data_IF_861154338043
#
_entry.id   IF_861154338043
#
_cell.length_a   1.000
_cell.length_b   1.000
_cell.length_c   1.000
_cell.angle_alpha   90.00
_cell.angle_beta   90.00
_cell.angle_gamma   90.00
#
_symmetry.space_group_name_H-M   'P 1'
#
loop_
_entity.id
_entity.type
_entity.pdbx_description
1 polymer ?
#
# COMPACT_ATOMS: atom_id res chain seq x y z
N UNK A 1 -2.21 13.32 21.51
CA UNK A 1 -2.67 12.81 20.01
C UNK A 1 -2.50 11.09 20.59
N UNK A 2 -3.76 10.29 19.81
CA UNK A 2 -4.16 9.04 20.54
C UNK A 2 -3.32 8.73 19.60
N UNK A 3 -2.45 7.44 19.43
CA UNK A 3 -1.40 6.43 19.37
C UNK A 3 -2.23 5.70 17.88
N UNK A 4 -2.39 6.81 17.14
CA UNK A 4 -3.69 5.85 15.95
C UNK A 4 -2.92 4.99 15.08
N UNK A 5 -1.82 4.79 15.34
CA UNK A 5 -0.77 4.03 14.46
C UNK A 5 -1.14 2.66 15.21
N UNK A 6 -1.78 2.70 16.59
CA UNK A 6 -2.21 1.03 17.31
C UNK A 6 -3.40 0.87 16.86
N UNK A 7 -4.10 1.27 16.01
CA UNK A 7 -5.85 0.93 15.98
C UNK A 7 -5.11 0.25 14.80
N UNK A 8 -6.09 -0.97 14.27
CA UNK A 8 -6.27 -1.52 12.98
C UNK A 8 -7.26 -0.59 12.17
N UNK A 9 -7.46 -1.01 11.21
CA UNK A 9 -8.32 -0.30 9.84
C UNK A 9 -9.67 -0.28 10.45
N UNK A 10 -10.02 -1.07 10.90
CA UNK A 10 -11.60 -1.81 11.17
C UNK A 10 -11.94 -0.93 13.10
N UNK A 11 -11.14 -0.29 13.46
CA UNK A 11 -11.34 1.07 14.87
C UNK A 11 -11.01 2.17 14.08
N UNK A 12 -10.17 2.09 13.34
CA UNK A 12 -9.60 3.52 12.02
C UNK A 12 -10.82 3.68 11.52
N UNK A 13 -11.59 2.91 10.92
CA UNK A 13 -12.90 3.12 10.31
C UNK A 13 -14.60 3.48 11.21
N UNK A 14 -14.52 3.06 12.32
CA UNK A 14 -15.47 2.91 13.57
C UNK A 14 -14.88 4.78 13.94
N UNK A 15 -13.60 4.92 14.06
CA UNK A 15 -14.11 6.45 14.97
C UNK A 15 -14.18 7.66 13.51
N UNK A 16 -14.15 7.13 12.69
CA UNK A 16 -14.42 8.18 11.44
C UNK A 16 -16.22 8.06 11.05
N UNK A 17 -16.80 6.87 11.44
CA UNK A 17 -18.58 6.83 11.14
C UNK A 17 -18.94 7.39 12.54
N UNK A 18 -18.25 7.53 13.12
CA UNK A 18 -18.88 8.06 14.73
C UNK A 18 -18.69 9.34 14.90
N UNK A 19 -17.96 10.13 13.58
CA UNK A 19 -17.11 11.42 13.60
C UNK A 19 -16.52 11.68 14.64
N UNK A 20 -15.94 10.87 15.56
CA UNK A 20 -14.51 11.19 16.71
C UNK A 20 -13.50 11.47 16.19
N UNK A 21 -13.15 11.65 14.61
CA UNK A 21 -12.20 11.93 14.14
C UNK A 21 -12.59 12.24 13.00
N UNK A 22 -11.61 13.42 11.90
CA UNK A 22 -12.18 13.42 10.53
C UNK A 22 -11.13 12.72 10.30
N UNK A 23 -11.32 12.12 8.44
CA UNK A 23 -10.73 11.38 7.75
C UNK A 23 -9.19 12.44 7.29
N UNK A 24 -9.35 13.30 7.03
CA UNK A 24 -8.04 14.16 7.18
C UNK A 24 -7.28 14.04 8.02
N UNK A 25 -7.62 13.87 9.56
CA UNK A 25 -6.49 13.57 11.01
C UNK A 25 -6.01 12.04 10.77
N UNK A 26 -6.42 11.47 10.45
CA UNK A 26 -6.12 10.09 10.04
C UNK A 26 -5.11 9.77 8.91
N UNK A 27 -5.23 10.45 7.82
CA UNK A 27 -4.27 10.76 6.69
C UNK A 27 -3.10 11.58 7.33
N UNK A 28 -3.23 12.68 7.41
CA UNK A 28 -1.88 13.42 8.32
C UNK A 28 -0.86 12.81 9.16
N UNK A 29 -2.09 12.21 10.31
CA UNK A 29 -1.20 10.96 11.06
C UNK A 29 -0.29 10.27 10.91
N UNK A 30 -0.87 9.58 9.48
CA UNK A 30 -0.06 8.68 8.84
C UNK A 30 1.08 9.17 7.87
N UNK A 31 0.68 10.19 7.29
CA UNK A 31 1.86 11.16 6.48
C UNK A 31 3.23 11.26 7.63
N UNK A 32 2.93 11.99 8.71
CA UNK A 32 3.59 12.12 9.46
C UNK A 32 4.43 11.29 9.87
N UNK A 33 3.97 10.05 10.09
CA UNK A 33 4.36 8.93 10.71
C UNK A 33 5.59 8.52 9.20
N UNK A 34 5.16 8.25 8.22
CA UNK A 34 5.67 8.22 7.02
C UNK A 34 7.07 8.61 7.04
N UNK A 35 6.91 10.17 6.81
CA UNK A 35 7.66 11.33 6.76
C UNK A 35 8.76 10.90 7.86
N UNK A 36 8.88 10.35 9.37
CA UNK A 36 9.95 10.36 10.39
C UNK A 36 10.45 8.80 10.03
N UNK A 37 9.32 8.17 9.50
CA UNK A 37 10.04 6.41 10.00
C UNK A 37 10.91 6.37 8.48
N UNK A 38 10.35 6.48 7.24
CA UNK A 38 10.13 5.83 5.79
C UNK A 38 11.41 5.91 5.13
N UNK A 39 12.55 7.00 5.65
CA UNK A 39 14.27 7.28 5.20
C UNK A 39 14.62 6.08 5.62
N UNK A 40 14.59 5.08 7.00
CA UNK A 40 14.96 4.31 7.35
C UNK A 40 14.49 3.00 6.85
N UNK A 41 13.75 2.85 6.01
CA UNK A 41 13.01 1.98 5.78
C UNK A 41 12.58 1.50 4.21
N UNK A 42 12.46 2.45 3.58
CA UNK A 42 12.57 2.89 2.05
C UNK A 42 11.15 1.64 1.71
N UNK A 43 10.04 1.85 2.51
CA UNK A 43 8.72 0.73 2.13
C UNK A 43 7.59 1.60 1.06
N UNK A 44 7.69 3.26 1.30
CA UNK A 44 7.16 4.13 0.63
C UNK A 44 7.76 5.05 -0.57
N UNK A 45 7.40 4.39 -2.27
CA UNK A 45 8.51 5.13 -3.01
C UNK A 45 7.73 6.22 -3.85
N UNK A 46 6.32 6.26 -3.98
CA UNK A 46 5.80 7.54 -4.62
C UNK A 46 4.58 7.60 -3.37
N UNK A 47 4.90 8.98 -2.67
CA UNK A 47 3.80 9.24 -2.20
C UNK A 47 3.06 9.82 -2.76
N UNK A 48 1.51 10.14 -2.46
CA UNK A 48 0.78 10.47 -2.88
C UNK A 48 -0.63 11.61 -1.91
N UNK A 49 0.27 12.16 -1.43
CA UNK A 49 -0.03 13.23 0.00
C UNK A 49 -1.11 14.17 -0.10
N UNK A 50 -0.45 14.82 -1.33
CA UNK A 50 -1.37 16.10 -1.47
C UNK A 50 -2.92 15.22 -2.40
N UNK A 51 -3.12 14.42 -3.52
CA UNK A 51 -4.13 13.74 -3.09
C UNK A 51 -4.22 13.16 -2.14
N UNK A 52 -4.28 12.09 -1.53
CA UNK A 52 -4.87 11.90 -0.07
C UNK A 52 -5.63 12.75 0.51
N UNK A 53 -4.80 14.28 0.94
CA UNK A 53 -5.61 15.08 1.40
C UNK A 53 -6.51 15.50 0.93
N UNK A 54 -6.75 15.84 -0.58
CA UNK A 54 -8.23 16.04 -1.29
C UNK A 54 -9.02 15.43 -1.65
N UNK A 55 -8.91 13.58 -1.27
CA UNK A 55 -9.60 12.60 -0.83
C UNK A 55 -10.09 12.73 0.15
N UNK A 56 -9.65 13.30 1.33
CA UNK A 56 -9.84 13.01 2.43
C UNK A 56 -10.88 14.05 2.76
N UNK A 57 -10.70 15.44 2.20
CA UNK A 57 -11.69 16.11 2.31
C UNK A 57 -13.34 16.29 1.76
N UNK A 58 -13.34 15.50 0.88
CA UNK A 58 -14.58 15.11 0.21
C UNK A 58 -14.96 12.98 0.63
N UNK A 59 -14.33 11.97 0.84
CA UNK A 59 -14.81 10.96 1.03
C UNK A 59 -16.30 10.85 1.84
N UNK A 60 -16.71 10.54 1.61
CA UNK A 60 -18.58 9.91 2.22
C UNK A 60 -17.76 8.84 3.45
N UNK A 61 -18.71 8.79 4.42
CA UNK A 61 -19.02 7.90 5.42
C UNK A 61 -19.09 6.26 5.17
N UNK A 62 -19.82 6.02 4.26
CA UNK A 62 -20.26 5.02 3.68
C UNK A 62 -20.00 4.00 3.28
N UNK A 63 -18.43 3.85 3.03
CA UNK A 63 -17.55 2.58 2.91
C UNK A 63 -16.79 2.30 4.12
N UNK A 64 -16.87 0.88 4.21
CA UNK A 64 -16.75 -0.19 5.47
C UNK A 64 -14.92 0.32 5.96
N UNK A 65 -14.46 1.10 5.28
CA UNK A 65 -13.17 1.73 5.53
C UNK A 65 -12.65 3.03 5.37
N UNK A 66 -13.90 3.55 5.50
CA UNK A 66 -14.34 5.28 5.08
C UNK A 66 -12.91 5.75 5.43
N UNK A 67 -12.35 6.78 5.05
CA UNK A 67 -11.01 7.67 5.85
C UNK A 67 -10.18 7.14 6.19
N UNK A 68 -9.45 5.59 6.19
CA UNK A 68 -8.39 4.51 6.43
C UNK A 68 -7.80 5.17 5.14
N UNK A 69 -6.45 5.72 6.10
CA UNK A 69 -5.22 5.83 4.94
C UNK A 69 -4.47 4.30 4.84
N UNK A 70 -4.22 4.25 3.54
CA UNK A 70 -4.13 2.72 2.77
C UNK A 70 -2.52 2.91 2.12
N UNK A 71 -1.81 1.92 1.48
CA UNK A 71 -0.82 1.84 0.84
C UNK A 71 -0.74 0.67 -0.18
N UNK A 72 -0.72 1.02 -1.52
CA UNK A 72 -0.82 0.00 -2.38
C UNK A 72 0.51 0.01 -2.84
N UNK A 73 1.00 -1.65 -3.35
CA UNK A 73 2.11 -2.06 -4.15
C UNK A 73 2.35 -1.75 -5.21
N UNK A 74 3.05 -0.86 -5.93
CA UNK A 74 3.62 -0.53 -7.16
C UNK A 74 3.75 -1.67 -8.65
N UNK A 75 2.84 -2.50 -8.00
CA UNK A 75 2.54 -3.16 -8.91
C UNK A 75 1.32 -4.02 -9.35
N UNK A 76 0.79 -4.08 -10.53
CA UNK A 76 -0.40 -4.49 -11.22
C UNK A 76 -1.80 -3.94 -10.76
N UNK A 77 -1.72 -3.07 -9.65
CA UNK A 77 -2.60 -2.52 -9.02
C UNK A 77 -2.56 -1.03 -9.70
N UNK A 78 -3.06 -0.65 -11.26
CA UNK A 78 -3.12 0.67 -11.48
C UNK A 78 -4.02 1.54 -10.66
N UNK A 79 -3.72 2.65 -10.86
CA UNK A 79 -4.22 4.30 -9.76
C UNK A 79 -3.65 4.98 -10.88
N UNK A 80 -5.43 6.09 -11.41
CA UNK A 80 -5.30 6.67 -12.77
C UNK A 80 -4.26 7.89 -12.20
N UNK A 81 -3.48 8.17 -13.36
CA UNK A 81 -2.53 9.57 -12.84
C UNK A 81 -1.75 9.51 -12.19
N UNK A 82 -0.78 8.37 -11.81
CA UNK A 82 -0.04 8.16 -10.68
C UNK A 82 0.79 7.08 -11.39
N UNK A 83 2.47 7.71 -11.41
CA UNK A 83 3.28 7.01 -11.85
C UNK A 83 3.13 5.70 -11.01
N UNK A 84 3.59 4.72 -12.56
CA UNK A 84 3.73 3.34 -12.39
C UNK A 84 4.59 2.72 -12.89
N UNK A 85 5.85 2.37 -11.55
CA UNK A 85 7.17 1.71 -12.15
C UNK A 85 7.29 0.02 -11.89
N UNK A 86 6.58 -0.42 -10.98
CA UNK A 86 6.78 -2.15 -10.73
C UNK A 86 8.17 -2.32 -10.59
N UNK A 87 8.74 -1.44 -9.98
CA UNK A 87 9.88 -1.72 -9.47
C UNK A 87 10.83 -1.24 -10.56
N UNK A 88 11.12 -1.01 -11.77
CA UNK A 88 11.61 -1.41 -13.17
C UNK A 88 12.27 0.36 -13.61
N UNK A 89 13.34 0.25 -13.53
CA UNK A 89 14.38 1.66 -14.00
C UNK A 89 13.91 1.23 -15.58
N UNK A 90 13.39 0.50 -16.24
CA UNK A 90 12.60 0.33 -17.60
C UNK A 90 11.64 1.36 -17.38
N UNK A 91 10.96 1.23 -17.18
CA UNK A 91 9.55 1.22 -17.07
C UNK A 91 9.16 3.02 -16.43
N UNK A 92 10.06 3.41 -15.56
CA UNK A 92 10.36 4.55 -14.67
C UNK A 92 9.98 5.98 -15.79
N UNK A 93 9.12 6.79 -15.68
CA UNK A 93 8.76 7.82 -16.89
C UNK A 93 8.09 7.40 -17.73
N UNK A 94 7.92 6.05 -18.22
CA UNK A 94 7.30 5.30 -19.93
C UNK A 94 6.13 5.35 -19.29
N UNK A 95 5.39 5.32 -18.28
CA UNK A 95 3.77 4.72 -17.77
C UNK A 95 3.51 5.25 -16.97
N UNK A 96 2.21 5.43 -17.41
CA UNK A 96 1.61 6.20 -16.14
C UNK A 96 -0.16 5.93 -16.49
N UNK A 97 -0.81 4.96 -15.45
CA UNK A 97 -2.55 4.56 -15.78
C UNK A 97 -2.98 5.39 -16.18
N UNK A 98 -4.42 5.45 -17.31
CA UNK A 98 -5.01 6.36 -17.86
C UNK A 98 -6.48 6.43 -17.15
N UNK A 99 -6.78 5.36 -16.66
CA UNK A 99 -7.81 4.44 -15.49
C UNK A 99 -6.95 3.68 -14.32
N UNK A 100 -8.15 3.68 -13.29
CA UNK A 100 -7.93 2.93 -12.07
C UNK A 100 -7.94 1.04 -12.59
N UNK A 101 -7.34 0.16 -12.21
CA UNK A 101 -7.62 -0.91 -12.10
C UNK A 101 -9.40 -0.96 -11.15
N UNK A 102 -9.69 -2.03 -11.50
CA UNK A 102 -11.07 -2.12 -10.65
C UNK A 102 -10.59 -2.73 -9.52
N UNK A 103 -9.85 -3.64 -9.20
CA UNK A 103 -9.38 -3.37 -7.79
C UNK A 103 -9.51 -2.05 -7.04
N UNK A 104 -8.59 -1.30 -7.76
CA UNK A 104 -7.99 0.46 -7.63
C UNK A 104 -9.67 1.09 -7.14
N UNK A 105 -10.48 0.59 -7.69
CA UNK A 105 -12.03 1.27 -8.08
C UNK A 105 -12.67 0.61 -6.86
N UNK A 106 -12.84 -0.52 -6.47
CA UNK A 106 -13.32 -1.54 -5.30
C UNK A 106 -12.59 -0.93 -3.84
N UNK A 107 -11.22 -0.70 -3.89
CA UNK A 107 -10.29 -0.12 -2.65
C UNK A 107 -11.01 1.73 -2.25
N UNK A 108 -10.79 2.28 -3.70
CA UNK A 108 -11.81 3.64 -3.24
C UNK A 108 -13.13 3.62 -2.74
N UNK A 109 -14.29 3.19 -3.62
CA UNK A 109 -15.61 2.74 -3.06
C UNK A 109 -15.61 2.19 -1.89
N UNK A 110 -14.56 1.10 -1.02
CA UNK A 110 -14.33 0.95 0.18
C UNK A 110 -14.26 1.58 1.07
N UNK A 111 -13.99 3.12 0.59
CA UNK A 111 -13.67 4.64 1.15
C UNK A 111 -12.03 4.24 1.62
N UNK A 112 -11.22 4.06 1.52
CA UNK A 112 -9.75 3.57 1.04
C UNK A 112 -9.06 4.50 0.83
N UNK A 113 -8.01 5.73 1.45
CA UNK A 113 -7.76 6.90 1.20
C UNK A 113 -6.02 6.39 0.93
N UNK A 114 -5.43 6.44 -0.58
CA UNK A 114 -4.36 5.76 -1.31
C UNK A 114 -3.47 6.84 -0.78
N UNK A 115 -2.63 6.71 0.01
CA UNK A 115 -1.53 7.96 0.48
C UNK A 115 -0.16 7.46 -0.41
N UNK A 116 -0.04 6.52 -1.39
CA UNK A 116 0.83 6.21 -1.60
C UNK A 116 1.54 4.85 -1.90
N UNK A 117 2.48 4.47 -2.98
CA UNK A 117 2.24 3.45 -3.77
C UNK A 117 3.68 2.76 -2.69
N UNK A 118 3.91 1.26 -2.55
CA UNK A 118 5.00 0.89 -1.24
C UNK A 118 5.74 0.15 -2.68
N UNK A 119 6.98 0.64 -2.06
CA UNK A 119 8.16 -0.46 -2.85
C UNK A 119 8.06 -2.21 -3.39
N UNK A 120 8.65 -2.62 -4.33
CA UNK A 120 8.61 -4.01 -5.23
C UNK A 120 9.69 -4.25 -5.47
N UNK A 121 10.55 -5.63 -5.55
CA UNK A 121 11.08 -5.71 -6.50
C UNK A 121 11.06 -5.64 -8.10
N UNK A 122 11.72 -5.43 -9.18
CA UNK A 122 11.62 -4.84 -10.61
C UNK A 122 10.19 -6.28 -11.11
N UNK A 123 9.39 -6.03 -11.43
CA UNK A 123 8.22 -6.85 -12.05
C UNK A 123 7.74 -7.85 -10.79
N UNK A 124 8.02 -7.44 -9.71
CA UNK A 124 7.62 -8.21 -8.91
C UNK A 124 8.36 -10.04 -8.63
N UNK A 125 9.33 -10.36 -9.73
CA UNK A 125 10.26 -11.54 -9.54
C UNK A 125 10.80 -12.01 -8.54
N UNK A 126 11.62 -11.39 -7.43
CA UNK A 126 12.02 -11.72 -6.63
C UNK A 126 11.88 -11.99 -5.27
N UNK A 127 11.86 -12.60 -4.47
CA UNK A 127 11.54 -12.74 -2.87
C UNK A 127 12.12 -12.04 -2.30
N UNK A 128 12.69 -10.74 -2.36
CA UNK A 128 13.49 -9.65 -1.73
C UNK A 128 12.99 -8.25 -2.29
N UNK A 129 13.29 -7.26 -1.63
CA UNK A 129 12.73 -6.21 -2.30
C UNK A 129 13.84 -5.14 -2.59
N UNK A 130 14.87 -5.05 -3.55
CA UNK A 130 15.70 -4.40 -3.77
C UNK A 130 15.97 -3.70 -5.23
N UNK A 131 14.74 -2.98 -6.13
CA UNK A 131 14.77 -2.90 -7.04
C UNK A 131 16.07 -1.95 -7.55
N UNK A 132 16.57 -1.85 -8.15
CA UNK A 132 17.86 -0.58 -8.64
C UNK A 132 16.93 0.70 -8.74
N UNK A 133 15.78 0.88 -9.21
CA UNK A 133 15.51 2.30 -9.09
C UNK A 133 15.31 2.92 -8.02
N UNK A 134 14.44 2.09 -6.92
CA UNK A 134 14.59 2.84 -5.80
C UNK A 134 15.50 1.99 -4.48
N UNK A 135 16.65 0.77 -4.70
CA UNK A 135 17.08 0.72 -3.51
C UNK A 135 16.19 -0.46 -2.46
N UNK A 136 17.11 -0.94 -1.55
CA UNK A 136 16.85 -1.90 -0.60
C UNK A 136 15.59 -1.14 0.54
N UNK A 137 14.36 -2.02 0.58
CA UNK A 137 13.33 -1.87 1.84
C UNK A 137 13.97 -2.81 2.81
N UNK A 138 14.11 -1.84 3.60
CA UNK A 138 14.55 -2.73 5.18
C UNK A 138 13.07 -2.97 5.87
N UNK A 139 13.49 -4.65 6.85
CA UNK A 139 12.77 -4.72 7.74
C UNK A 139 12.93 -4.38 8.83
N UNK A 140 11.57 -3.79 9.36
CA UNK A 140 11.24 -2.85 10.63
C UNK A 140 11.57 -3.81 11.67
N UNK A 141 11.94 -4.77 11.88
CA UNK A 141 12.45 -5.60 13.06
C UNK A 141 14.15 -5.51 13.32
N UNK A 142 14.57 -5.54 12.03
CA UNK A 142 15.81 -5.35 11.62
C UNK A 142 16.39 -4.90 10.44
N UNK A 143 16.62 -3.77 10.76
CA UNK A 143 17.52 -2.92 9.13
C UNK A 143 18.49 -3.02 8.83
N UNK A 144 19.02 -4.35 9.14
CA UNK A 144 20.23 -4.94 8.40
C UNK A 144 19.37 -6.22 7.61
N UNK A 145 18.13 -6.39 7.28
CA UNK A 145 17.75 -7.90 7.13
C UNK A 145 16.33 -7.42 6.06
N UNK A 146 16.09 -8.16 4.81
CA UNK A 146 15.32 -8.16 4.27
C UNK A 146 13.66 -8.33 5.10
N UNK A 147 12.81 -6.94 4.11
CA UNK A 147 11.12 -7.11 4.78
C UNK A 147 10.51 -8.61 4.10
N UNK A 148 11.37 -9.61 2.84
CA UNK A 148 10.84 -10.20 1.44
C UNK A 148 10.33 -9.79 0.37
N UNK A 149 9.90 -10.36 -0.11
CA UNK A 149 9.20 -9.81 -1.44
C UNK A 149 8.36 -10.76 -2.19
N UNK A 150 7.62 -10.74 -3.07
CA UNK A 150 7.50 -9.26 -3.53
C UNK A 150 7.11 -8.13 -3.30
N UNK A 151 5.67 -8.45 -1.99
CA UNK A 151 5.08 -7.26 -1.34
C UNK A 151 6.03 -7.13 -0.25
N UNK A 152 7.23 -6.58 -0.11
CA UNK A 152 7.95 -5.95 1.25
C UNK A 152 7.72 -4.59 1.46
N UNK A 153 7.50 -3.82 0.59
CA UNK A 153 7.60 -2.39 0.89
C UNK A 153 6.05 -2.61 1.67
N UNK A 154 4.92 -2.98 1.31
CA UNK A 154 3.95 -3.31 2.01
C UNK A 154 3.80 -4.04 3.52
N UNK A 155 4.58 -5.02 3.11
CA UNK A 155 4.59 -5.58 4.78
C UNK A 155 5.48 -4.79 5.52
N UNK A 156 6.74 -4.17 5.55
CA UNK A 156 7.36 -3.01 5.93
C UNK A 156 6.68 -2.08 6.38
N UNK A 157 5.73 -1.50 5.39
CA UNK A 157 4.45 -0.31 6.03
C UNK A 157 4.03 -1.10 6.88
N UNK A 158 3.35 -1.84 6.62
CA UNK A 158 2.30 -2.27 7.84
C UNK A 158 2.95 -2.71 9.36
N UNK A 159 4.24 -3.36 9.32
CA UNK A 159 4.83 -3.63 10.23
C UNK A 159 5.44 -2.13 11.27
N UNK A 160 5.66 -1.64 10.62
CA UNK A 160 6.02 -0.22 10.95
C UNK A 160 5.54 0.54 11.56
N UNK A 161 3.76 0.18 11.79
CA UNK A 161 2.91 1.16 11.62
C UNK A 161 2.49 2.12 11.17
N UNK A 162 2.68 2.56 9.64
CA UNK A 162 3.01 3.21 8.65
C UNK A 162 1.22 3.88 8.38
N UNK A 163 0.74 2.55 8.51
CA UNK A 163 -0.65 2.11 8.04
C UNK A 163 -0.88 1.25 8.61
N UNK A 164 -2.25 0.89 8.93
CA UNK A 164 -3.28 0.02 9.37
C UNK A 164 -2.74 -1.37 8.62
N UNK A 165 -3.04 -1.23 7.37
CA UNK A 165 -3.28 -2.23 6.36
C UNK A 165 -2.68 -1.66 5.05
N UNK A 166 -2.55 -2.35 3.95
CA UNK A 166 -1.70 -2.06 2.05
C UNK A 166 -2.25 -3.52 1.31
N UNK A 167 -1.94 -2.83 0.05
CA UNK A 167 -2.43 -3.04 -0.96
C UNK A 167 -1.24 -4.64 -0.92
N UNK A 168 -1.32 -5.50 -1.68
CA UNK A 168 -0.17 -6.93 -1.60
C UNK A 168 -1.06 -7.73 -2.81
N UNK A 169 -0.06 -8.33 -3.81
CA UNK A 169 -0.18 -9.25 -4.65
C UNK A 169 0.95 -10.58 -4.50
N UNK A 170 0.57 -11.93 -4.95
CA UNK A 170 0.92 -13.19 -4.50
C UNK A 170 0.67 -14.08 -5.87
N UNK A 171 1.75 -14.37 -6.81
CA UNK A 171 1.94 -14.99 -7.75
C UNK A 171 2.58 -16.52 -7.14
N UNK A 172 3.43 -16.17 -6.11
CA UNK A 172 4.51 -17.26 -5.78
C UNK A 172 5.08 -17.35 -4.14
N UNK A 173 4.22 -16.86 -3.42
CA UNK A 173 4.83 -16.05 -2.22
C UNK A 173 4.41 -15.11 -2.04
N UNK A 174 4.09 -14.43 -2.44
CA UNK A 174 5.09 -12.43 -3.13
C UNK A 174 4.04 -12.11 -1.72
N UNK A 175 2.89 -12.08 -1.05
CA UNK A 175 2.36 -11.87 0.25
C UNK A 175 2.47 -12.75 1.10
N UNK A 176 2.56 -13.89 1.13
CA UNK A 176 3.00 -14.78 2.37
C UNK A 176 4.42 -14.83 3.25
N UNK A 177 5.49 -14.62 2.11
CA UNK A 177 6.91 -14.63 2.36
C UNK A 177 6.90 -12.89 3.16
N UNK A 178 6.74 -12.14 2.68
CA UNK A 178 6.98 -11.08 3.16
C UNK A 178 6.01 -10.56 4.82
N UNK A 179 5.06 -10.76 4.53
CA UNK A 179 3.99 -11.38 6.13
C UNK A 179 4.80 -11.98 6.97
N UNK A 180 5.28 -13.14 6.91
CA UNK A 180 6.38 -13.59 7.72
C UNK A 180 7.65 -13.45 7.72
N UNK A 181 8.32 -13.08 7.44
CA UNK A 181 9.33 -11.83 7.54
C UNK A 181 9.40 -10.78 8.46
N UNK A 182 7.82 -9.98 8.13
CA UNK A 182 7.99 -8.84 9.12
C UNK A 182 6.79 -8.96 10.09
N UNK A 183 5.97 -10.59 10.14
CA UNK A 183 5.46 -10.74 11.56
C UNK A 183 3.87 -10.64 11.50
N UNK A 184 3.58 -10.43 10.06
CA UNK A 184 2.02 -10.20 10.30
C UNK A 184 1.22 -11.15 9.76
N UNK A 185 -0.07 -10.90 9.77
CA UNK A 185 -1.08 -11.58 8.98
C UNK A 185 -0.93 -10.98 7.19
N UNK A 186 -0.95 -11.87 6.47
CA UNK A 186 -1.23 -11.93 5.23
C UNK A 186 -1.62 -13.24 4.20
N UNK A 187 -2.69 -12.57 3.27
CA UNK A 187 -4.11 -12.93 3.26
C UNK A 187 -3.54 -13.29 1.48
N UNK A 188 -3.48 -14.76 1.07
CA UNK A 188 -3.64 -14.69 -0.58
C UNK A 188 -4.83 -15.52 -0.89
N UNK A 189 -5.68 -14.66 -1.61
CA UNK A 189 -7.22 -15.60 -1.71
C UNK A 189 -7.05 -16.32 -2.84
N UNK A 190 -8.04 -17.09 -3.32
CA UNK A 190 -8.15 -17.88 -4.03
C UNK A 190 -8.21 -17.30 -5.69
N UNK A 191 -7.44 -17.75 -6.05
CA UNK A 191 -7.08 -17.56 -7.84
C UNK A 191 -8.31 -16.98 -8.34
N UNK A 192 -7.90 -15.98 -9.07
CA UNK A 192 -9.35 -15.19 -10.41
C UNK A 192 -9.73 -14.16 -9.13
N UNK A 193 -10.13 -14.46 -7.27
CA UNK A 193 -11.22 -13.52 -6.96
C UNK A 193 -10.87 -12.08 -6.54
N UNK A 194 -9.68 -11.39 -7.03
CA UNK A 194 -9.32 -10.07 -6.86
C UNK A 194 -9.22 -9.97 -8.43
N UNK A 195 -9.92 -8.56 -9.29
CA UNK A 195 -9.54 -8.41 -10.69
C UNK A 195 -8.46 -7.90 -10.48
N UNK A 196 -7.71 -7.97 -11.93
CA UNK A 196 -6.97 -6.96 -12.08
C UNK A 196 -7.28 -6.60 -13.73
N UNK A 197 -8.51 -6.34 -14.02
CA UNK A 197 -8.53 -5.57 -15.27
C UNK A 197 -8.67 -4.14 -15.14
N UNK A 198 -8.75 -3.27 -15.75
CA UNK A 198 -9.00 -3.71 -17.63
C UNK A 198 -7.83 -4.47 -18.19
N UNK A 199 -6.67 -3.92 -17.40
CA UNK A 199 -5.30 -4.10 -18.60
C UNK A 199 -5.03 -5.49 -18.68
N UNK A 200 -5.20 -6.09 -17.28
CA UNK A 200 -4.72 -7.59 -16.77
C UNK A 200 -5.52 -8.73 -17.04
N UNK A 201 -5.04 -9.55 -16.95
CA UNK A 201 -6.18 -11.11 -16.55
C UNK A 201 -5.55 -11.80 -15.57
N UNK A 202 -5.64 -12.69 -15.91
CA UNK A 202 -5.19 -13.57 -14.14
C UNK A 202 -3.61 -14.17 -13.82
N UNK A 203 -2.94 -12.76 -13.84
CA UNK A 203 -1.73 -12.46 -13.92
C UNK A 203 -0.56 -13.38 -12.55
N UNK A 204 -1.17 -12.73 -11.61
CA UNK A 204 -0.25 -12.71 -10.13
C UNK A 204 -1.90 -12.74 -8.85
N UNK A 205 -3.13 -12.57 -9.38
CA UNK A 205 -4.58 -12.78 -8.52
C UNK A 205 -4.89 -12.84 -7.31
N UNK A 206 -3.41 -13.58 -6.96
CA UNK A 206 -3.19 -13.53 -5.04
C UNK A 206 -3.21 -12.32 -4.30
#
# INVERSE_FOLDING_TARGET
>A
MTDLWRLDATAQAELVREKSLRPIELVEAAIARIERLNPKLNAVVIPMYDRARAEAAVVGSDGPFAGVPFLMKDLLAEYAGVRFTEGSAFVDGRYTPESDSELTRRLKQAGLIVIGKTNTPEFGILPTTEPKLFGATRNPWSLGLTPGGSSGGSAAAVAAGLVAMAHANDGGGSIRIPASCCGLFGLKPTRGRNPLGPHHGDLLSG
#
